data_IF_676607050602
#
_entry.id   IF_676607050602
#
_cell.length_a   1.000
_cell.length_b   1.000
_cell.length_c   1.000
_cell.angle_alpha   90.00
_cell.angle_beta   90.00
_cell.angle_gamma   90.00
#
_symmetry.space_group_name_H-M   'P 1'
#
loop_
_entity.id
_entity.type
_entity.pdbx_description
1 polymer ?
#
# COMPACT_ATOMS: atom_id res chain seq x y z
N UNK A 1 -37.97 61.07 -4.74
CA UNK A 1 -36.71 60.23 -5.13
C UNK A 1 -35.60 60.27 -4.01
N UNK A 2 -34.85 59.39 -4.11
CA UNK A 2 -34.33 58.79 -2.41
C UNK A 2 -34.91 57.78 -1.74
N UNK A 3 -34.50 56.75 -2.23
CA UNK A 3 -34.93 55.20 -1.28
C UNK A 3 -33.34 55.58 -1.04
N UNK A 4 -33.62 55.02 0.87
CA UNK A 4 -32.65 54.62 1.86
C UNK A 4 -31.85 53.44 1.86
N UNK A 5 -30.37 53.69 1.30
CA UNK A 5 -29.65 51.75 0.85
C UNK A 5 -29.88 50.97 2.54
N UNK A 6 -30.12 49.92 1.78
CA UNK A 6 -30.31 48.83 2.75
C UNK A 6 -28.53 48.46 2.93
N UNK A 7 -28.38 48.37 3.94
CA UNK A 7 -26.42 48.32 4.34
C UNK A 7 -27.04 46.33 4.90
N UNK A 8 -26.47 45.40 3.67
CA UNK A 8 -26.60 43.69 3.84
C UNK A 8 -24.91 44.04 4.14
N UNK A 9 -24.81 43.30 5.42
CA UNK A 9 -23.59 42.96 5.71
C UNK A 9 -23.17 41.63 4.92
N UNK A 10 -22.17 41.74 4.45
CA UNK A 10 -21.84 40.08 3.82
C UNK A 10 -20.47 39.03 5.32
N UNK A 11 -21.73 38.49 5.94
CA UNK A 11 -20.94 37.49 7.04
C UNK A 11 -21.06 36.08 5.86
N UNK A 12 -20.03 36.03 5.09
CA UNK A 12 -19.50 34.48 4.76
C UNK A 12 -18.69 34.30 4.36
N UNK A 13 -16.59 33.98 4.46
CA UNK A 13 -15.98 33.18 3.75
C UNK A 13 -15.57 32.18 4.62
N UNK A 14 -16.29 31.56 5.45
CA UNK A 14 -15.51 30.09 6.13
C UNK A 14 -15.77 28.46 5.90
N UNK A 15 -16.56 28.74 4.75
CA UNK A 15 -17.06 26.80 4.48
C UNK A 15 -16.57 27.11 3.05
N UNK A 16 -15.26 26.87 2.85
CA UNK A 16 -14.42 26.05 1.68
C UNK A 16 -13.02 25.68 2.32
N UNK A 17 -12.94 25.64 3.21
CA UNK A 17 -11.82 24.94 3.94
C UNK A 17 -12.11 23.81 4.16
N UNK A 18 -13.09 23.10 3.90
CA UNK A 18 -13.27 21.35 5.01
C UNK A 18 -12.87 20.42 4.11
N UNK A 19 -12.26 20.25 3.01
CA UNK A 19 -12.21 19.01 2.73
C UNK A 19 -10.52 18.67 2.51
N UNK A 20 -9.51 19.61 3.49
CA UNK A 20 -7.85 19.20 3.49
C UNK A 20 -7.72 18.35 5.05
N UNK A 21 -9.01 18.00 5.98
CA UNK A 21 -8.81 17.68 7.13
C UNK A 21 -9.19 16.19 7.25
N UNK A 22 -9.34 15.73 6.27
CA UNK A 22 -9.92 13.77 6.29
C UNK A 22 -9.33 13.49 5.40
N UNK A 23 -8.61 13.78 4.24
CA UNK A 23 -7.90 12.64 3.15
C UNK A 23 -6.49 12.44 3.38
N UNK A 24 -6.19 10.78 3.51
CA UNK A 24 -5.07 10.96 3.63
C UNK A 24 -4.41 11.53 2.35
N UNK A 25 -2.61 11.74 3.38
CA UNK A 25 -2.06 12.17 2.47
C UNK A 25 -1.26 11.08 1.34
N UNK A 26 -1.07 10.98 -0.10
CA UNK A 26 -0.58 10.08 -0.80
C UNK A 26 0.53 9.15 0.12
N UNK A 27 1.24 9.46 1.13
CA UNK A 27 2.24 8.88 1.98
C UNK A 27 1.43 7.89 2.84
N UNK A 28 0.12 8.51 3.65
CA UNK A 28 -0.16 7.71 4.48
C UNK A 28 -1.22 6.27 3.71
N UNK A 29 -1.75 7.18 2.79
CA UNK A 29 -2.42 6.20 1.90
C UNK A 29 -1.87 4.84 1.41
N UNK A 30 -0.19 5.07 0.64
CA UNK A 30 0.33 4.21 0.23
C UNK A 30 0.96 3.40 1.59
N UNK A 31 1.28 3.76 3.22
CA UNK A 31 1.69 3.09 3.64
C UNK A 31 0.95 2.12 4.31
N UNK A 32 -0.21 2.88 4.82
CA UNK A 32 -1.42 2.06 5.27
C UNK A 32 -1.50 0.55 4.48
N UNK A 33 -1.47 0.75 3.27
CA UNK A 33 -2.01 -0.20 2.09
C UNK A 33 -0.37 -1.63 2.18
N UNK A 34 1.08 -0.90 1.92
CA UNK A 34 1.16 -1.75 2.43
C UNK A 34 1.58 -2.36 3.87
N UNK A 35 0.99 -1.72 5.09
CA UNK A 35 0.90 -2.55 6.17
C UNK A 35 0.07 -3.75 6.10
N UNK A 36 -0.91 -3.12 5.71
CA UNK A 36 -2.23 -4.68 5.12
C UNK A 36 -1.32 -5.59 4.82
N UNK A 37 -0.47 -5.13 3.49
CA UNK A 37 0.02 -6.59 3.02
C UNK A 37 0.93 -7.15 3.94
N UNK A 38 2.04 -6.14 4.21
CA UNK A 38 3.06 -6.83 5.34
C UNK A 38 2.27 -8.19 6.18
N UNK A 39 1.18 -7.29 6.93
CA UNK A 39 0.39 -8.33 8.05
C UNK A 39 -0.09 -9.00 6.92
N UNK A 40 -0.69 -9.92 6.21
CA UNK A 40 -1.15 -10.80 5.56
C UNK A 40 -0.23 -11.35 5.28
N UNK A 41 1.27 -11.64 5.03
CA UNK A 41 2.55 -11.70 4.56
C UNK A 41 2.94 -12.82 5.79
N UNK A 42 2.84 -11.86 7.16
CA UNK A 42 3.17 -12.26 7.97
C UNK A 42 2.04 -13.44 8.80
N UNK A 43 0.83 -13.39 8.57
CA UNK A 43 -0.11 -14.62 8.74
C UNK A 43 0.14 -15.83 7.90
N UNK A 44 0.87 -15.50 7.16
CA UNK A 44 1.26 -16.93 6.13
C UNK A 44 2.01 -17.46 6.39
N UNK A 45 3.46 -17.09 7.05
CA UNK A 45 4.38 -17.17 7.55
C UNK A 45 4.05 -18.29 9.00
N UNK A 46 3.23 -17.00 9.81
CA UNK A 46 2.61 -17.71 11.14
C UNK A 46 1.53 -19.08 10.93
N UNK A 47 1.22 -19.39 10.34
CA UNK A 47 0.44 -20.49 9.35
C UNK A 47 1.38 -21.16 9.31
N UNK A 48 2.31 -21.12 8.27
CA UNK A 48 3.36 -22.40 8.08
C UNK A 48 4.19 -22.91 9.42
N UNK A 49 4.26 -21.56 10.13
CA UNK A 49 5.14 -22.19 11.43
C UNK A 49 5.30 -23.34 12.49
N UNK A 50 3.10 -22.60 12.80
CA UNK A 50 2.35 -23.13 13.83
C UNK A 50 1.74 -24.76 13.20
N UNK A 51 2.01 -25.12 12.21
CA UNK A 51 1.62 -26.58 12.19
C UNK A 51 3.05 -27.28 11.47
N UNK A 52 3.68 -26.72 11.76
CA UNK A 52 5.30 -27.50 12.06
C UNK A 52 5.35 -28.55 12.84
N UNK A 53 5.66 -29.66 12.30
CA UNK A 53 6.68 -30.25 10.85
C UNK A 53 5.64 -30.76 10.18
N UNK A 54 4.06 -30.38 9.94
CA UNK A 54 3.42 -30.50 8.92
C UNK A 54 3.11 -29.50 8.12
N UNK A 55 3.06 -30.16 6.81
CA UNK A 55 2.84 -29.05 5.75
C UNK A 55 1.48 -28.64 6.13
N UNK A 56 1.47 -27.07 5.35
CA UNK A 56 0.22 -25.87 5.15
C UNK A 56 -0.23 -26.56 3.84
N UNK A 57 -1.22 -26.76 3.93
CA UNK A 57 -1.92 -26.76 2.65
C UNK A 57 -2.39 -25.51 2.04
N UNK A 58 -1.76 -25.28 0.88
CA UNK A 58 -2.45 -23.62 0.37
C UNK A 58 -3.60 -23.07 0.32
N UNK A 59 -4.41 -23.89 -0.13
CA UNK A 59 -5.74 -23.06 0.73
C UNK A 59 -6.09 -22.66 1.80
N UNK A 60 -5.09 -23.28 2.94
CA UNK A 60 -5.35 -22.52 4.30
C UNK A 60 -4.60 -21.25 4.34
N UNK A 61 -3.82 -20.71 3.39
CA UNK A 61 -3.07 -19.34 3.21
C UNK A 61 -3.15 -18.71 2.15
N UNK A 62 -4.04 -19.28 0.79
CA UNK A 62 -4.76 -18.32 -0.12
C UNK A 62 -5.14 -17.34 0.45
N UNK A 63 -6.29 -17.23 1.25
CA UNK A 63 -6.73 -15.42 1.47
C UNK A 63 -5.86 -14.60 2.13
N UNK A 64 -4.69 -14.75 2.52
CA UNK A 64 -4.06 -13.94 2.87
C UNK A 64 -2.88 -13.81 1.63
N UNK A 65 -3.00 -14.65 0.73
CA UNK A 65 -2.22 -14.08 -0.54
C UNK A 65 -3.31 -13.58 -1.45
N UNK A 66 -4.53 -13.18 -1.10
CA UNK A 66 -5.22 -12.51 -2.34
C UNK A 66 -4.88 -11.38 -1.47
N UNK A 67 -5.11 -10.94 0.18
CA UNK A 67 -5.34 -10.09 0.64
C UNK A 67 -3.93 -8.99 0.17
N UNK A 68 -2.80 -9.83 0.48
CA UNK A 68 -1.44 -9.03 0.43
C UNK A 68 -1.41 -8.46 -0.79
N UNK A 69 -2.26 -9.34 -1.85
CA UNK A 69 -1.81 -8.51 -3.63
C UNK A 69 -3.24 -7.36 -3.26
N UNK A 70 -4.19 -7.81 -3.15
CA UNK A 70 -5.29 -6.43 -3.24
C UNK A 70 -4.34 -5.25 -2.90
N UNK A 71 -4.26 -5.23 -1.99
CA UNK A 71 -3.33 -4.14 -0.51
C UNK A 71 -2.23 -3.18 -1.23
N UNK A 72 -1.35 -4.29 -1.81
CA UNK A 72 -0.13 -3.75 -2.79
C UNK A 72 -0.57 -2.96 -4.38
N UNK A 73 -1.42 -3.98 -4.59
CA UNK A 73 -2.31 -3.19 -6.07
C UNK A 73 -2.78 -2.19 -5.87
N UNK A 74 -3.59 -1.42 -4.80
CA UNK A 74 -4.12 -0.55 -4.24
C UNK A 74 -3.10 0.22 -4.08
N UNK A 75 -1.82 0.28 -3.29
CA UNK A 75 -0.44 1.02 -2.76
C UNK A 75 0.20 1.43 -4.23
N UNK A 76 -0.19 0.16 -5.19
CA UNK A 76 0.52 0.63 -6.91
C UNK A 76 -0.17 1.48 -7.52
N UNK A 77 -1.84 1.54 -7.29
CA UNK A 77 -2.37 2.20 -7.95
C UNK A 77 -2.22 4.29 -7.61
N UNK A 78 -2.05 4.17 -6.21
CA UNK A 78 -1.97 5.05 -5.84
C UNK A 78 -0.46 6.06 -5.82
N UNK A 79 0.55 4.98 -5.94
CA UNK A 79 1.97 5.37 -6.18
C UNK A 79 2.31 5.95 -7.71
N UNK A 80 1.34 5.39 -8.90
CA UNK A 80 1.96 5.51 -10.10
C UNK A 80 1.33 6.65 -10.33
N UNK A 81 -0.07 7.24 -9.52
CA UNK A 81 -0.14 8.98 -9.82
C UNK A 81 0.22 9.99 -9.53
N UNK A 82 1.65 9.51 -8.36
CA UNK A 82 2.03 10.19 -7.84
C UNK A 82 3.09 11.56 -8.21
N UNK A 83 3.77 10.85 -9.31
CA UNK A 83 4.75 11.59 -10.11
C UNK A 83 4.58 12.55 -10.97
N UNK A 84 2.73 12.07 -11.42
CA UNK A 84 2.26 13.09 -12.16
C UNK A 84 2.22 14.43 -11.59
N UNK A 85 2.13 14.45 -10.44
CA UNK A 85 1.90 15.80 -9.69
C UNK A 85 3.04 16.48 -9.23
N UNK A 86 4.25 16.11 -9.43
CA UNK A 86 5.30 16.05 -8.74
C UNK A 86 6.25 16.97 -10.16
N UNK A 87 5.96 16.55 -11.55
CA UNK A 87 6.79 16.89 -12.55
C UNK A 87 7.47 18.39 -12.48
N UNK A 88 8.41 18.36 -13.03
CA UNK A 88 9.74 19.35 -12.99
C UNK A 88 10.23 19.54 -11.72
N UNK A 89 10.36 18.15 -10.64
CA UNK A 89 10.46 18.43 -9.54
C UNK A 89 11.29 16.93 -9.16
N UNK A 90 12.58 17.19 -8.50
CA UNK A 90 13.62 16.27 -8.34
C UNK A 90 12.47 15.03 -7.41
N UNK A 91 11.35 15.11 -6.89
CA UNK A 91 10.83 14.44 -6.24
C UNK A 91 9.82 13.34 -6.75
N UNK A 92 9.57 13.75 -8.21
CA UNK A 92 8.95 12.89 -9.09
C UNK A 92 10.00 11.27 -10.04
N UNK A 93 10.99 11.83 -9.82
CA UNK A 93 12.11 10.43 -9.99
C UNK A 93 11.74 9.48 -8.29
N UNK A 94 11.89 10.33 -7.19
CA UNK A 94 11.87 9.59 -6.27
C UNK A 94 10.69 8.79 -6.21
N UNK A 95 9.45 9.75 -6.56
CA UNK A 95 7.95 8.53 -6.28
C UNK A 95 7.51 7.90 -7.80
N UNK A 96 8.81 7.94 -8.38
CA UNK A 96 8.37 7.26 -9.50
C UNK A 96 9.13 5.75 -8.95
N UNK A 97 10.45 5.97 -8.40
CA UNK A 97 11.05 4.83 -7.97
C UNK A 97 10.45 4.14 -6.64
N UNK A 98 9.14 4.70 -6.07
CA UNK A 98 8.21 4.20 -5.50
C UNK A 98 7.67 3.02 -5.77
N UNK A 99 7.03 3.81 -6.75
CA UNK A 99 5.95 2.79 -7.48
C UNK A 99 6.92 1.62 -8.21
N UNK A 100 8.08 1.64 -8.65
CA UNK A 100 9.06 0.91 -9.13
C UNK A 100 8.82 -0.42 -8.44
N UNK A 101 9.05 0.03 -6.97
CA UNK A 101 9.60 -1.10 -5.82
C UNK A 101 8.21 -1.47 -5.21
N UNK A 102 7.03 -1.11 -4.90
CA UNK A 102 5.88 -1.84 -5.05
C UNK A 102 5.41 -2.62 -6.06
N UNK A 103 5.62 -2.42 -7.70
CA UNK A 103 5.43 -3.59 -8.69
C UNK A 103 6.10 -4.91 -8.15
N UNK A 104 7.79 -4.26 -7.71
CA UNK A 104 8.64 -5.72 -7.39
C UNK A 104 8.34 -6.42 -6.28
N UNK A 105 7.05 -5.47 -5.38
CA UNK A 105 6.69 -5.83 -4.19
C UNK A 105 5.26 -7.01 -4.74
N UNK A 106 5.18 -6.68 -5.52
CA UNK A 106 3.37 -7.12 -6.07
C UNK A 106 3.67 -8.57 -6.62
N UNK A 107 5.17 -8.10 -7.67
CA UNK A 107 5.79 -9.78 -8.83
C UNK A 107 6.50 -10.56 -7.53
N UNK A 108 6.66 -10.21 -6.55
CA UNK A 108 7.55 -11.06 -5.37
C UNK A 108 6.03 -12.04 -5.12
N UNK A 109 5.07 -11.42 -4.66
CA UNK A 109 4.14 -11.90 -4.01
C UNK A 109 3.40 -13.04 -5.05
N UNK A 110 3.14 -12.58 -6.23
CA UNK A 110 2.43 -13.42 -7.49
C UNK A 110 3.12 -14.32 -7.58
N UNK A 111 4.71 -14.46 -7.55
CA UNK A 111 5.43 -15.57 -7.50
C UNK A 111 5.45 -17.07 -6.56
N UNK A 112 5.39 -15.81 -5.44
CA UNK A 112 5.58 -17.20 -3.96
C UNK A 112 4.28 -17.71 -3.86
N UNK A 113 2.82 -16.61 -4.54
CA UNK A 113 1.93 -17.71 -4.39
C UNK A 113 1.48 -18.77 -5.62
N UNK A 114 1.87 -18.70 -6.55
CA UNK A 114 2.39 -19.44 -7.62
C UNK A 114 3.00 -20.28 -7.34
N UNK A 115 4.22 -20.66 -7.33
CA UNK A 115 4.86 -21.65 -6.65
C UNK A 115 4.72 -22.56 -5.41
N UNK A 116 3.49 -21.69 -4.47
CA UNK A 116 2.69 -22.69 -3.57
C UNK A 116 1.51 -23.14 -3.69
N UNK A 117 1.06 -22.91 -4.63
CA UNK A 117 0.08 -23.66 -5.08
C UNK A 117 -0.10 -24.47 -6.11
N UNK A 118 1.48 -24.52 -7.09
CA UNK A 118 2.03 -25.00 -8.18
C UNK A 118 2.26 -26.50 -7.49
N UNK A 119 3.38 -26.15 -6.71
CA UNK A 119 4.51 -27.33 -5.81
C UNK A 119 4.24 -27.51 -4.25
N UNK A 120 3.26 -26.66 -3.91
CA UNK A 120 2.31 -27.33 -2.46
C UNK A 120 4.00 -26.55 -1.38
N UNK A 121 3.84 -26.60 -0.14
CA UNK A 121 4.91 -25.80 0.50
C UNK A 121 6.32 -26.00 0.88
N UNK A 122 7.05 -25.39 0.27
CA UNK A 122 8.70 -25.64 0.23
C UNK A 122 9.05 -26.15 1.64
N UNK A 123 10.20 -26.67 1.93
CA UNK A 123 11.11 -26.75 3.29
C UNK A 123 11.13 -25.74 3.71
N UNK A 124 12.02 -24.67 3.45
CA UNK A 124 11.87 -23.21 3.53
C UNK A 124 11.01 -22.16 3.86
N UNK A 125 9.90 -22.72 3.14
CA UNK A 125 8.64 -21.70 2.70
C UNK A 125 8.71 -20.27 3.76
N UNK A 126 8.48 -20.55 5.39
CA UNK A 126 8.74 -19.81 6.09
C UNK A 126 9.55 -18.70 5.79
N UNK A 127 10.63 -19.18 5.23
CA UNK A 127 11.98 -17.99 5.04
C UNK A 127 11.88 -17.28 3.54
N UNK A 128 11.10 -18.25 2.32
CA UNK A 128 10.73 -17.21 1.19
C UNK A 128 9.85 -16.60 1.61
N UNK A 129 8.99 -16.61 2.32
CA UNK A 129 7.39 -15.77 2.39
C UNK A 129 8.68 -14.35 3.13
N UNK A 130 9.23 -14.60 3.94
CA UNK A 130 9.62 -13.51 5.01
C UNK A 130 10.79 -12.68 4.32
N UNK A 131 11.14 -13.24 3.17
CA UNK A 131 12.14 -12.55 1.99
C UNK A 131 11.47 -11.75 1.00
N UNK A 132 10.02 -12.41 0.69
CA UNK A 132 8.92 -11.82 -0.01
C UNK A 132 8.65 -9.91 1.31
N UNK A 133 8.28 -10.78 2.20
CA UNK A 133 7.70 -9.69 3.04
C UNK A 133 8.90 -8.34 3.21
N UNK A 134 10.02 -8.84 3.28
CA UNK A 134 11.11 -7.96 3.02
C UNK A 134 11.29 -6.93 2.26
N UNK A 135 11.00 -7.92 0.56
CA UNK A 135 10.90 -7.04 -0.45
C UNK A 135 10.04 -5.97 -0.34
N UNK A 136 9.01 -5.95 0.14
CA UNK A 136 7.79 -5.67 0.54
C UNK A 136 7.67 -4.28 1.58
N UNK A 137 8.89 -4.23 2.38
CA UNK A 137 9.24 -3.44 3.87
C UNK A 137 10.49 -2.38 3.01
N UNK A 138 10.90 -2.46 1.65
CA UNK A 138 12.00 -1.54 1.01
C UNK A 138 10.74 -0.58 0.38
N UNK A 139 9.93 -0.86 0.07
CA UNK A 139 8.56 0.38 -0.75
C UNK A 139 8.06 0.92 0.20
N UNK A 140 8.09 0.10 1.61
CA UNK A 140 7.36 1.00 2.62
C UNK A 140 8.50 2.30 3.26
N UNK A 141 9.75 2.07 2.98
CA UNK A 141 11.27 1.96 4.22
C UNK A 141 11.28 3.77 2.89
N UNK A 142 11.19 3.54 1.56
CA UNK A 142 11.31 4.62 0.70
C UNK A 142 10.59 5.77 0.91
N UNK A 143 9.24 4.94 0.80
CA UNK A 143 7.67 5.87 1.34
C UNK A 143 7.77 6.83 2.44
N UNK A 144 8.28 6.16 3.52
CA UNK A 144 8.64 7.04 4.98
C UNK A 144 9.68 7.65 4.47
N UNK A 145 10.70 7.59 3.60
CA UNK A 145 11.55 9.18 2.94
C UNK A 145 10.63 10.17 2.35
N UNK A 146 10.33 9.73 2.18
CA UNK A 146 9.67 10.84 1.37
C UNK A 146 8.14 11.71 1.85
N UNK A 147 8.00 11.67 3.32
CA UNK A 147 7.69 12.27 3.84
C UNK A 147 8.20 13.39 4.63
#
# INVERSE_FOLDING_TARGET
MIFTRKSMLPILPLLLGGCAAFAPTYSEAIYTKLDGAHSSLTKIETAIETKAPRHTPYRDVEPYYIDALAQVKEAGDIAEKRPAYLQGRPAADAAQLVADNIDRCRKAIERSRAAFDGDGQAPNEADNVAIVRNTCAIAKTMEGSLK
#
